data_IF_619677554188
#
_entry.id   IF_619677554188
#
_cell.length_a   1.000
_cell.length_b   1.000
_cell.length_c   1.000
_cell.angle_alpha   90.00
_cell.angle_beta   90.00
_cell.angle_gamma   90.00
#
_symmetry.space_group_name_H-M   'P 1'
#
loop_
_entity.id
_entity.type
_entity.pdbx_description
1 polymer ?
#
# COMPACT_ATOMS: atom_id res chain seq x y z
N UNK A 1 -12.38 2.86 8.03
CA UNK A 1 -12.14 1.08 7.24
C UNK A 1 -12.87 1.61 5.91
N UNK A 2 -11.40 0.27 5.26
CA UNK A 2 -11.74 0.19 4.02
C UNK A 2 -12.89 -0.93 3.38
N UNK A 3 -13.91 -0.87 4.01
CA UNK A 3 -14.76 -1.73 3.62
C UNK A 3 -15.19 -2.29 2.71
N UNK A 4 -15.55 -1.85 1.40
CA UNK A 4 -15.41 -1.86 0.03
C UNK A 4 -13.89 -2.29 -0.61
N UNK A 5 -14.32 -3.09 -1.67
CA UNK A 5 -13.37 -3.28 -2.37
C UNK A 5 -12.07 -1.80 -2.90
N UNK A 6 -13.43 -1.16 -3.94
CA UNK A 6 -13.12 -0.12 -3.80
C UNK A 6 -11.90 1.17 -2.83
N UNK A 7 -12.83 1.16 -2.28
CA UNK A 7 -11.92 1.84 -0.98
C UNK A 7 -10.68 1.53 -1.04
N UNK A 8 -10.24 -0.21 -0.79
CA UNK A 8 -8.91 -0.45 -0.88
C UNK A 8 -8.12 -0.40 -1.83
N UNK A 9 -8.55 -0.30 -3.15
CA UNK A 9 -7.90 -0.19 -4.38
C UNK A 9 -7.78 1.52 -4.10
N UNK A 10 -8.52 2.68 -3.49
CA UNK A 10 -8.38 3.76 -3.30
C UNK A 10 -7.08 3.84 -2.42
N UNK A 11 -7.08 3.77 -1.79
CA UNK A 11 -6.29 3.36 -0.14
C UNK A 11 -4.67 2.93 -1.10
N UNK A 12 -4.57 1.75 -1.64
CA UNK A 12 -3.82 1.31 -2.54
C UNK A 12 -2.82 2.30 -3.48
N UNK A 13 -3.13 2.93 -4.61
CA UNK A 13 -3.54 4.05 -5.36
C UNK A 13 -2.89 5.21 -4.27
N UNK A 14 -3.43 6.05 -2.89
CA UNK A 14 -2.56 6.52 -2.70
C UNK A 14 -1.25 6.03 -2.11
N UNK A 15 -0.84 5.28 -1.03
CA UNK A 15 0.09 4.43 -0.68
C UNK A 15 1.00 4.55 -1.87
N UNK A 16 0.97 3.92 -3.02
CA UNK A 16 1.77 3.71 -4.32
C UNK A 16 2.26 4.98 -4.77
N UNK A 17 1.83 6.50 -4.92
CA UNK A 17 1.62 7.56 -4.95
C UNK A 17 2.84 8.26 -4.00
N UNK A 18 2.44 8.18 -2.56
CA UNK A 18 3.08 8.56 -1.33
C UNK A 18 4.63 7.43 -1.81
N UNK A 19 4.63 6.61 -2.12
CA UNK A 19 5.86 5.61 -2.54
C UNK A 19 6.67 6.11 -3.25
N UNK A 20 5.84 6.89 -4.71
CA UNK A 20 6.43 7.19 -6.05
C UNK A 20 7.45 8.69 -5.32
N UNK A 21 6.80 9.05 -4.21
CA UNK A 21 7.31 10.83 -3.57
C UNK A 21 8.78 10.31 -3.02
N UNK A 22 9.47 9.26 -2.56
CA UNK A 22 10.10 8.80 -2.07
C UNK A 22 11.52 8.39 -3.32
N UNK A 23 12.30 8.95 -3.91
CA UNK A 23 13.28 8.48 -4.92
C UNK A 23 14.11 7.41 -3.74
N UNK A 24 14.40 6.88 -3.17
CA UNK A 24 15.63 6.18 -2.28
C UNK A 24 14.18 5.30 -1.10
N UNK A 25 13.48 4.93 -1.44
CA UNK A 25 12.07 4.48 -0.65
C UNK A 25 12.66 2.75 -0.37
N UNK A 26 13.12 1.88 0.75
CA UNK A 26 13.17 0.80 0.80
C UNK A 26 11.84 -0.24 0.74
N UNK A 27 11.35 -0.51 -0.30
CA UNK A 27 10.74 -1.48 -0.71
C UNK A 27 10.34 -2.61 0.60
N UNK A 28 11.33 -3.52 0.72
CA UNK A 28 11.27 -4.63 1.79
C UNK A 28 10.86 -3.71 3.01
N UNK A 29 10.97 -2.64 3.57
CA UNK A 29 10.67 -2.18 4.76
C UNK A 29 9.56 -1.60 4.86
N UNK A 30 8.86 -0.95 3.33
CA UNK A 30 7.37 -0.47 3.24
C UNK A 30 7.00 -1.63 2.88
N UNK A 31 6.99 -2.78 2.46
CA UNK A 31 6.46 -3.79 2.25
C UNK A 31 5.96 -4.59 4.32
N UNK A 32 7.04 -4.65 4.82
CA UNK A 32 6.83 -5.07 6.17
C UNK A 32 5.96 -4.20 6.83
N UNK A 33 6.05 -2.86 6.56
CA UNK A 33 5.51 -1.88 7.73
C UNK A 33 4.22 -1.94 8.22
N UNK A 34 3.07 -2.48 7.19
CA UNK A 34 2.04 -2.53 7.89
C UNK A 34 1.79 -3.72 8.79
N UNK A 35 2.50 -5.40 8.77
CA UNK A 35 2.62 -6.02 9.56
C UNK A 35 3.64 -5.06 10.91
N UNK A 36 4.52 -4.76 10.51
CA UNK A 36 5.10 -3.99 12.19
C UNK A 36 4.18 -2.72 12.80
N UNK A 37 3.58 -2.38 12.26
CA UNK A 37 2.50 -1.37 12.54
C UNK A 37 0.84 -2.24 13.27
N UNK A 38 0.59 -3.88 12.98
CA UNK A 38 -0.58 -3.83 13.18
C UNK A 38 -1.64 -3.71 12.80
N UNK A 39 -1.32 -2.86 11.21
CA UNK A 39 -2.40 -2.87 10.90
C UNK A 39 -2.92 -3.69 9.81
N UNK A 40 -4.73 -3.49 9.96
CA UNK A 40 -5.28 -4.32 8.80
C UNK A 40 -5.22 -4.27 7.56
N UNK A 41 -3.99 -4.45 6.44
CA UNK A 41 -3.81 -3.44 5.72
C UNK A 41 -3.36 -4.91 4.72
N UNK A 42 -3.94 -5.21 3.67
CA UNK A 42 -3.89 -6.48 2.81
C UNK A 42 -3.21 -6.12 1.72
N UNK A 43 -2.66 -4.53 1.46
CA UNK A 43 -1.77 -4.83 0.36
C UNK A 43 -0.26 -4.01 0.95
N UNK A 44 0.49 -4.90 0.35
CA UNK A 44 2.06 -3.90 0.35
C UNK A 44 2.12 -2.32 -0.05
N UNK A 45 3.02 -1.60 0.46
CA UNK A 45 3.31 -0.51 0.49
C UNK A 45 4.58 -0.23 -0.45
N UNK A 46 4.56 -0.37 -2.03
CA UNK A 46 5.16 -0.23 -3.16
C UNK A 46 4.77 0.93 -4.00
N UNK A 47 5.88 1.50 -4.75
CA UNK A 47 5.95 1.82 -6.34
C UNK A 47 5.50 1.03 -7.14
N UNK A 48 5.62 -0.28 -6.98
CA UNK A 48 4.83 -1.14 -8.07
C UNK A 48 3.56 -1.82 -7.79
N UNK A 49 3.04 -1.74 -6.56
CA UNK A 49 2.05 -2.23 -6.18
C UNK A 49 0.95 -1.87 -7.70
N UNK A 50 0.03 -3.32 -7.78
CA UNK A 50 -0.49 -3.41 -8.81
C UNK A 50 -2.38 -3.23 -7.92
N UNK A 51 -2.77 -2.09 -7.96
CA UNK A 51 -3.83 -1.54 -7.02
C UNK A 51 -4.82 -2.42 -7.43
N UNK A 52 -4.89 -2.66 -8.80
CA UNK A 52 -6.55 -2.77 -9.42
C UNK A 52 -6.87 -4.92 -8.89
N UNK A 53 -5.78 -5.23 -8.71
CA UNK A 53 -5.66 -6.59 -7.83
C UNK A 53 -6.15 -6.84 -6.14
N UNK A 54 -6.42 -5.55 -6.18
CA UNK A 54 -6.98 -5.31 -4.67
C UNK A 54 -8.40 -5.71 -4.81
N UNK A 55 -8.81 -6.96 -3.82
CA UNK A 55 -9.92 -7.02 -3.29
C UNK A 55 -10.46 -6.98 -2.00
#
# INVERSE_FOLDING_TARGET
MARSTTDRQVACVCAKQSAARIPAIREDDAASLPAKCHLPVDFPISKTTDCTKIH
#
